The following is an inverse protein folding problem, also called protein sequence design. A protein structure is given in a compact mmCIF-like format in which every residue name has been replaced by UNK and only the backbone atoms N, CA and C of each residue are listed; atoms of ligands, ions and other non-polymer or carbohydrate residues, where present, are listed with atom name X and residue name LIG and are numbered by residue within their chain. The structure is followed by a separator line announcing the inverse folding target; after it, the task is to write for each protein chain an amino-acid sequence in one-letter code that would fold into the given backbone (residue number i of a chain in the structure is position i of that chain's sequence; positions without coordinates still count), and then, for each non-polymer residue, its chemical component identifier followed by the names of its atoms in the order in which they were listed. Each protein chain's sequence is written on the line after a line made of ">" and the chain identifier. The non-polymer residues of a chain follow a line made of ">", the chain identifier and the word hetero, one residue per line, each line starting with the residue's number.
data_IF_169208684717
#
_entry.id   IF_169208684717
#
_cell.length_a   1.000
_cell.length_b   1.000
_cell.length_c   1.000
_cell.angle_alpha   90.00
_cell.angle_beta   90.00
_cell.angle_gamma   90.00
#
_symmetry.space_group_name_H-M   'P 1'
#
loop_
_entity.id
_entity.type
_entity.pdbx_description
1 polymer ?
#
# COMPACT_ATOMS: atom_id res chain seq x y z
N UNK A 1 15.25 13.35 -15.28
CA UNK A 1 14.09 12.53 -15.27
C UNK A 1 12.75 13.03 -14.55
N UNK A 2 11.39 12.56 -15.50
CA UNK A 2 10.36 12.96 -15.12
C UNK A 2 9.97 12.50 -13.58
N UNK A 3 9.42 13.99 -13.12
CA UNK A 3 9.32 13.46 -11.18
C UNK A 3 7.71 12.74 -11.05
N UNK A 4 7.83 11.71 -10.51
CA UNK A 4 6.21 11.31 -10.28
C UNK A 4 6.09 11.55 -8.55
N UNK A 5 5.02 12.24 -8.10
CA UNK A 5 4.00 11.70 -7.11
C UNK A 5 3.41 10.82 -6.77
N UNK A 6 3.72 9.51 -5.64
CA UNK A 6 2.88 8.35 -5.30
C UNK A 6 2.45 8.70 -3.83
N UNK A 7 1.35 7.95 -3.84
CA UNK A 7 0.60 7.63 -2.43
C UNK A 7 0.47 6.64 -2.11
N UNK A 8 1.07 5.93 -1.43
CA UNK A 8 0.94 4.49 -0.73
C UNK A 8 -0.32 4.02 -0.20
N UNK A 9 -1.26 2.93 -0.80
CA UNK A 9 -2.18 2.88 -0.01
C UNK A 9 -2.14 1.17 0.88
N UNK A 10 -2.06 1.25 1.86
CA UNK A 10 -1.68 -0.49 2.75
C UNK A 10 -3.17 -1.01 2.70
N UNK A 11 -3.57 -2.43 3.18
CA UNK A 11 -4.52 -3.12 4.16
C UNK A 11 -3.96 -3.09 5.55
N UNK A 12 -5.38 -2.39 5.88
CA UNK A 12 -5.36 -1.43 7.38
C UNK A 12 -5.22 -3.30 8.78
N UNK A 13 -6.16 -4.59 7.69
CA UNK A 13 -5.92 -5.80 8.65
C UNK A 13 -4.26 -5.68 8.47
N UNK A 14 -3.54 -5.87 7.88
CA UNK A 14 -1.89 -6.43 7.87
C UNK A 14 -1.01 -5.83 7.79
N UNK A 15 -1.35 -4.22 7.79
CA UNK A 15 -0.51 -3.31 8.04
C UNK A 15 0.17 -3.21 9.38
N UNK A 16 1.43 -3.15 10.06
CA UNK A 16 1.60 -3.11 11.09
C UNK A 16 1.32 -4.54 12.33
N UNK A 17 0.77 -5.45 11.62
CA UNK A 17 0.42 -6.90 12.37
C UNK A 17 1.81 -7.89 11.44
N UNK A 18 1.67 -8.61 10.02
CA UNK A 18 1.76 -9.47 9.25
C UNK A 18 2.70 -8.95 8.06
N UNK A 19 2.48 -7.45 7.71
CA UNK A 19 3.24 -6.62 7.00
C UNK A 19 3.72 -6.16 8.25
N UNK A 20 5.31 -5.66 8.67
CA UNK A 20 6.34 -4.81 9.71
C UNK A 20 5.98 -3.69 8.78
N UNK A 21 5.16 -2.86 8.89
CA UNK A 21 4.69 -1.57 7.90
C UNK A 21 4.89 -1.56 6.53
N UNK A 22 3.74 -1.15 5.64
CA UNK A 22 3.87 -0.90 4.62
C UNK A 22 4.77 0.65 4.64
N UNK A 23 5.57 0.95 5.59
CA UNK A 23 6.26 1.94 5.56
C UNK A 23 7.80 1.60 5.84
N UNK A 24 8.80 0.66 6.07
CA UNK A 24 9.93 0.42 5.77
C UNK A 24 10.32 -0.22 4.58
N UNK A 25 9.60 -1.18 4.54
CA UNK A 25 9.93 -2.33 3.11
C UNK A 25 10.11 -1.57 1.93
N UNK A 26 8.53 -0.93 1.79
CA UNK A 26 8.14 -0.06 0.49
C UNK A 26 8.86 1.06 0.71
N UNK A 27 9.42 1.80 1.13
CA UNK A 27 10.06 3.47 1.18
C UNK A 27 11.72 2.44 0.88
N UNK A 28 12.07 1.76 1.47
CA UNK A 28 13.36 1.28 1.36
C UNK A 28 13.64 0.27 -0.23
N UNK A 29 12.21 0.22 -0.53
CA UNK A 29 12.10 -0.71 -1.75
C UNK A 29 12.05 0.45 -2.54
N UNK A 30 11.07 1.90 -2.76
CA UNK A 30 10.99 2.55 -3.62
C UNK A 30 12.32 3.19 -3.41
N UNK A 31 13.31 3.63 -2.84
CA UNK A 31 14.49 4.28 -2.85
C UNK A 31 15.68 3.64 -3.81
N UNK A 32 15.48 2.38 -3.14
CA UNK A 32 16.67 1.29 -3.96
C UNK A 32 16.22 1.03 -5.88
N UNK A 33 14.66 1.20 -6.16
CA UNK A 33 14.15 1.50 -7.09
C UNK A 33 13.90 -0.74 -7.02
N UNK A 34 13.44 -1.79 -6.22
CA UNK A 34 13.71 -2.77 -6.08
C UNK A 34 12.07 -3.46 -5.79
N UNK A 35 12.28 -4.24 -6.80
CA UNK A 35 10.52 -5.43 -6.75
C UNK A 35 9.84 -4.49 -7.78
N UNK A 36 8.05 -4.28 -7.38
CA UNK A 36 7.49 -3.97 -8.08
C UNK A 36 8.19 -2.27 -8.06
N UNK A 37 9.17 -1.89 -7.47
CA UNK A 37 9.18 -0.53 -7.66
C UNK A 37 10.29 -0.15 -8.99
N UNK A 38 10.67 -1.39 -9.67
CA UNK A 38 11.80 -0.92 -10.78
C UNK A 38 10.89 -0.22 -11.73
N UNK A 39 9.63 -1.16 -12.29
CA UNK A 39 8.85 -0.54 -13.02
C UNK A 39 8.60 1.30 -12.86
N UNK A 40 9.06 2.22 -12.36
CA UNK A 40 9.94 3.45 -11.98
C UNK A 40 11.77 3.98 -12.16
N UNK A 41 11.62 3.10 -12.61
CA UNK A 41 13.55 3.28 -12.53
C UNK A 41 14.17 4.47 -13.47
N UNK A 42 13.11 4.56 -14.67
CA UNK A 42 13.56 6.15 -15.38
C UNK A 42 12.93 7.19 -14.69
N UNK A 43 12.00 7.58 -14.03
CA UNK A 43 11.41 8.37 -12.96
C UNK A 43 12.17 8.67 -11.62
N UNK A 44 11.52 9.80 -10.89
CA UNK A 44 11.88 10.16 -9.56
C UNK A 44 10.70 10.32 -8.78
N UNK A 45 10.89 8.80 -8.03
CA UNK A 45 9.81 8.71 -6.84
C UNK A 45 9.51 9.71 -5.70
N UNK A 46 8.65 11.03 -5.38
CA UNK A 46 7.93 11.63 -4.60
C UNK A 46 6.89 10.91 -3.99
N UNK A 47 7.31 10.05 -2.18
CA UNK A 47 6.41 9.42 -1.49
C UNK A 47 5.65 10.79 -0.89
N UNK A 48 4.31 11.15 -1.41
CA UNK A 48 3.45 12.14 -0.48
C UNK A 48 2.36 11.87 0.08
N UNK A 49 2.51 10.51 0.88
CA UNK A 49 1.51 9.95 1.89
C UNK A 49 1.68 8.49 1.86
N UNK A 50 1.43 8.08 2.53
CA UNK A 50 0.95 6.36 2.81
C UNK A 50 -0.34 6.69 4.00
N UNK A 51 -1.44 5.94 2.85
CA UNK A 51 -2.60 5.29 4.03
C UNK A 51 -2.86 4.16 4.08
N UNK A 52 -3.65 3.91 4.95
CA UNK A 52 -5.22 2.19 4.95
C UNK A 52 -6.28 2.65 3.73
N UNK A 53 -6.71 1.25 3.94
CA UNK A 53 -7.30 1.19 2.66
C UNK A 53 -9.33 1.50 3.61
N UNK A 54 -8.95 1.25 5.17
CA UNK A 54 -10.09 1.39 6.14
C UNK A 54 -10.46 0.32 6.52
N UNK A 55 -9.73 -0.64 6.00
CA UNK A 55 -10.02 -2.00 6.24
C UNK A 55 -11.44 -2.53 5.43
N UNK A 56 -11.44 -4.19 5.40
CA UNK A 56 -12.36 -4.45 4.37
C UNK A 56 -13.47 -4.95 5.77
N UNK A 57 -14.80 -4.03 5.45
CA UNK A 57 -16.16 -4.60 6.47
C UNK A 57 -16.73 -5.54 6.37
N UNK A 58 -15.78 -6.94 6.18
CA UNK A 58 -15.90 -8.39 5.91
C UNK A 58 -16.87 -8.44 7.71
N UNK A 59 -16.49 -7.80 9.02
CA UNK A 59 -17.68 -8.71 10.02
C UNK A 59 -18.41 -7.94 10.20
N UNK A 60 -18.64 -7.09 9.55
CA UNK A 60 -19.91 -5.70 9.79
C UNK A 60 -20.92 -6.06 8.72
N UNK A 61 -20.46 -6.43 7.37
CA UNK A 61 -21.20 -6.43 6.62
C UNK A 61 -21.91 -8.15 6.89
N UNK A 62 -23.23 -7.74 7.29
CA UNK A 62 -23.99 -9.35 6.99
C UNK A 62 -23.93 -10.20 5.71
N UNK A 63 -23.31 -11.46 5.50
CA UNK A 63 -23.16 -11.87 4.50
C UNK A 63 -24.81 -12.07 3.82
N UNK A 64 -24.93 -11.32 3.25
CA UNK A 64 -26.28 -10.71 2.63
C UNK A 64 -26.60 -12.08 1.90
N UNK A 65 -25.76 -13.16 1.10
CA UNK A 65 -25.87 -14.23 0.96
C UNK A 65 -26.41 -15.23 1.71
N UNK A 66 -26.26 -14.97 2.94
CA UNK A 66 -26.51 -16.24 3.90
C UNK A 66 -28.04 -15.80 4.64
N UNK A 67 -28.35 -14.71 4.36
CA UNK A 67 -29.98 -13.76 4.75
C UNK A 67 -31.10 -13.92 3.80
N UNK A 68 -30.58 -14.76 2.49
CA UNK A 68 -31.76 -15.11 1.52
C UNK A 68 -32.14 -17.10 1.75
#
# INVERSE_FOLDING_TARGET
>A
MAKKRIAVIACKNIKGTSCVGGCLKCFKGMAEKAGEYERWKDYEIEVIGMDDCGGCPGLVMPKVALMM
#
